data_IF_309983351142
#
_entry.id   IF_309983351142
#
_cell.length_a   1.000
_cell.length_b   1.000
_cell.length_c   1.000
_cell.angle_alpha   90.00
_cell.angle_beta   90.00
_cell.angle_gamma   90.00
#
_symmetry.space_group_name_H-M   'P 1'
#
loop_
_entity.id
_entity.type
_entity.pdbx_description
1 polymer ?
#
# COMPACT_ATOMS: atom_id res chain seq x y z
N UNK A 1 13.70 -42.16 25.70
CA UNK A 1 14.13 -43.17 24.33
C UNK A 1 12.85 -43.81 24.40
N UNK A 2 12.14 -44.06 23.74
CA UNK A 2 11.51 -45.50 23.78
C UNK A 2 11.69 -46.36 22.47
N UNK A 3 12.92 -46.67 21.79
CA UNK A 3 12.58 -47.58 20.81
C UNK A 3 11.23 -48.57 20.57
N UNK A 4 10.71 -48.53 19.82
CA UNK A 4 10.75 -49.90 18.71
C UNK A 4 9.79 -49.81 17.92
N UNK A 5 10.74 -50.31 16.77
CA UNK A 5 10.39 -50.15 15.05
C UNK A 5 8.84 -51.32 15.33
N UNK A 6 7.99 -50.31 14.21
CA UNK A 6 7.01 -51.49 13.53
C UNK A 6 6.53 -50.62 12.79
N UNK A 7 6.86 -51.25 11.28
CA UNK A 7 6.31 -51.05 9.70
C UNK A 7 5.00 -52.30 9.69
N UNK A 8 4.34 -51.76 10.40
CA UNK A 8 2.71 -52.78 9.92
C UNK A 8 1.56 -52.07 9.83
N UNK A 9 1.16 -52.16 8.90
CA UNK A 9 -0.59 -52.10 7.92
C UNK A 9 -1.55 -51.20 8.80
N UNK A 10 -1.97 -50.54 7.39
CA UNK A 10 -2.97 -50.64 7.45
C UNK A 10 -4.47 -51.09 8.43
N UNK A 11 -5.32 -50.22 8.63
CA UNK A 11 -6.70 -50.98 8.55
C UNK A 11 -7.58 -50.86 9.89
N UNK A 12 -6.83 -50.54 11.23
CA UNK A 12 -7.73 -51.15 12.35
C UNK A 12 -7.25 -49.92 13.78
N UNK A 13 -7.80 -48.89 13.35
CA UNK A 13 -8.08 -47.64 14.57
C UNK A 13 -8.62 -46.48 14.53
N UNK A 14 -10.10 -47.04 13.57
CA UNK A 14 -10.91 -45.49 13.28
C UNK A 14 -11.95 -46.65 14.02
N UNK A 15 -11.99 -46.22 15.65
CA UNK A 15 -13.52 -46.28 16.20
C UNK A 15 -13.26 -46.77 17.27
N UNK A 16 -12.81 -45.75 18.73
CA UNK A 16 -13.38 -45.75 19.86
C UNK A 16 -12.49 -44.93 20.71
N UNK A 17 -13.57 -43.56 20.81
CA UNK A 17 -13.05 -42.61 22.48
C UNK A 17 -11.96 -42.47 22.86
N UNK A 18 -10.91 -41.18 22.69
CA UNK A 18 -11.51 -40.14 23.00
C UNK A 18 -11.19 -39.84 24.59
N UNK A 19 -9.96 -39.68 24.41
CA UNK A 19 -9.46 -38.77 26.22
C UNK A 19 -8.29 -38.21 25.36
N UNK A 20 -7.79 -36.90 25.69
CA UNK A 20 -6.62 -36.27 26.52
C UNK A 20 -5.49 -36.42 25.47
N UNK A 21 -5.61 -35.50 23.86
CA UNK A 21 -4.10 -34.69 23.30
C UNK A 21 -4.54 -33.40 24.00
N UNK A 22 -3.67 -33.13 25.12
CA UNK A 22 -3.65 -31.49 25.50
C UNK A 22 -2.88 -31.13 24.58
N UNK A 23 -3.07 -29.81 23.56
CA UNK A 23 -2.75 -29.23 23.09
C UNK A 23 -1.41 -28.36 23.80
N UNK A 24 -0.23 -28.05 23.40
CA UNK A 24 0.81 -27.66 23.92
C UNK A 24 0.56 -25.83 23.67
N UNK A 25 0.68 -25.29 24.65
CA UNK A 25 0.27 -23.76 24.85
C UNK A 25 1.44 -23.33 23.45
N UNK A 26 0.76 -22.24 22.47
CA UNK A 26 1.37 -22.12 21.59
C UNK A 26 2.20 -20.82 21.87
N UNK A 27 3.04 -20.68 21.95
CA UNK A 27 4.38 -19.30 21.86
C UNK A 27 3.46 -18.13 22.03
N UNK A 28 3.08 -17.14 22.75
CA UNK A 28 3.23 -16.01 22.19
C UNK A 28 3.94 -15.06 20.98
N UNK A 29 3.13 -14.93 20.11
CA UNK A 29 3.88 -14.02 18.77
C UNK A 29 3.85 -12.64 19.85
N UNK A 30 4.71 -12.74 20.13
CA UNK A 30 5.24 -11.38 20.70
C UNK A 30 5.44 -10.49 19.35
N UNK A 31 4.51 -9.49 19.52
CA UNK A 31 4.12 -8.52 17.92
C UNK A 31 4.71 -7.00 18.60
N UNK A 32 6.08 -7.14 18.96
CA UNK A 32 7.15 -6.16 18.93
C UNK A 32 8.08 -5.62 18.87
N UNK A 33 8.57 -5.97 17.33
CA UNK A 33 9.70 -6.25 16.63
C UNK A 33 9.20 -4.76 15.81
N UNK A 34 10.17 -3.49 16.72
CA UNK A 34 10.37 -2.29 15.77
C UNK A 34 10.65 -2.36 14.22
N UNK A 35 9.98 -2.26 13.21
CA UNK A 35 9.85 -2.05 11.91
C UNK A 35 11.18 -1.16 11.49
N UNK A 36 11.94 -0.50 12.78
CA UNK A 36 13.01 0.78 12.76
C UNK A 36 14.48 0.50 12.32
N UNK A 37 14.95 -0.97 12.61
CA UNK A 37 16.10 -2.01 12.53
C UNK A 37 16.56 -1.75 11.00
N UNK A 38 15.66 -2.11 9.95
CA UNK A 38 16.17 -2.13 8.51
C UNK A 38 16.69 -1.04 7.81
N UNK A 39 16.99 -0.07 8.37
CA UNK A 39 17.28 1.28 7.36
C UNK A 39 18.44 1.85 7.62
N UNK A 40 19.07 1.15 8.33
CA UNK A 40 20.73 1.52 8.35
C UNK A 40 22.09 0.76 7.18
N UNK A 41 21.10 -0.23 6.87
CA UNK A 41 22.56 -1.35 6.13
C UNK A 41 22.28 -0.77 4.76
N UNK A 42 22.12 0.44 3.96
CA UNK A 42 22.72 0.34 2.52
C UNK A 42 22.63 2.13 2.72
N UNK A 43 23.90 2.56 2.54
CA UNK A 43 24.65 3.42 2.14
C UNK A 43 26.08 3.82 2.32
N UNK A 44 27.14 2.60 1.96
CA UNK A 44 28.38 2.72 1.33
C UNK A 44 28.66 2.42 -0.10
N UNK A 45 28.24 3.42 -1.04
CA UNK A 45 28.66 3.28 -2.25
C UNK A 45 30.14 4.35 -2.18
N UNK A 46 31.06 3.91 -3.14
CA UNK A 46 32.60 4.74 -3.29
C UNK A 46 32.39 5.36 -4.46
N UNK A 47 32.38 6.75 -4.22
CA UNK A 47 32.31 7.91 -5.23
C UNK A 47 34.18 8.12 -5.61
N UNK A 48 34.43 7.93 -7.12
CA UNK A 48 35.96 7.93 -6.78
C UNK A 48 35.51 10.05 -7.56
N UNK A 49 36.48 10.15 -7.38
CA UNK A 49 37.14 11.83 -7.92
C UNK A 49 36.99 11.83 -9.17
N UNK A 50 36.34 11.76 -10.01
CA UNK A 50 36.28 12.40 -11.51
C UNK A 50 36.54 13.39 -12.10
N UNK A 51 37.05 14.43 -11.11
CA UNK A 51 37.21 16.04 -11.61
C UNK A 51 37.43 15.90 -13.18
N UNK A 52 36.99 15.90 -13.54
CA UNK A 52 37.24 16.39 -15.19
C UNK A 52 35.91 16.86 -16.43
N UNK A 53 34.36 16.46 -16.05
CA UNK A 53 33.95 16.33 -16.72
C UNK A 53 32.75 17.99 -15.99
N UNK A 54 33.53 19.08 -16.35
CA UNK A 54 33.67 20.29 -16.46
C UNK A 54 34.11 21.00 -17.53
N UNK A 55 33.53 21.38 -19.02
CA UNK A 55 33.90 22.28 -19.82
C UNK A 55 32.68 22.39 -21.02
N UNK A 56 32.23 21.00 -21.18
CA UNK A 56 32.08 21.51 -22.90
C UNK A 56 30.47 22.06 -22.91
N UNK A 57 29.38 22.38 -21.81
CA UNK A 57 27.93 21.58 -22.00
C UNK A 57 27.40 23.54 -21.75
N UNK A 58 28.12 24.34 -21.62
CA UNK A 58 27.54 25.95 -22.19
C UNK A 58 27.40 26.57 -23.45
N UNK A 59 27.28 25.55 -24.31
CA UNK A 59 27.94 26.45 -25.56
C UNK A 59 26.69 25.92 -26.56
N UNK A 60 24.67 25.64 -26.18
CA UNK A 60 24.10 25.81 -27.25
C UNK A 60 22.56 26.29 -26.57
N UNK A 61 22.89 27.33 -25.73
CA UNK A 61 21.92 28.47 -25.47
C UNK A 61 21.76 29.14 -26.48
N UNK A 62 21.96 29.24 -27.51
CA UNK A 62 21.77 30.27 -28.73
C UNK A 62 21.22 29.92 -29.90
N UNK A 63 19.95 29.72 -29.94
CA UNK A 63 19.10 29.25 -31.26
C UNK A 63 17.88 29.06 -31.24
N UNK A 64 16.98 30.51 -31.41
CA UNK A 64 16.02 30.80 -31.94
C UNK A 64 14.63 30.31 -31.41
N UNK A 65 14.09 31.49 -30.18
CA UNK A 65 13.07 30.95 -30.29
C UNK A 65 11.89 31.89 -31.31
N UNK A 66 10.90 30.85 -31.81
CA UNK A 66 9.70 31.81 -32.90
C UNK A 66 8.52 30.74 -32.29
N UNK A 67 7.63 30.65 -31.74
CA UNK A 67 6.23 30.13 -31.56
C UNK A 67 5.45 31.36 -31.32
N UNK A 68 3.97 31.02 -31.91
CA UNK A 68 3.24 32.57 -31.94
C UNK A 68 2.35 32.44 -30.83
N UNK A 69 1.74 33.31 -30.31
CA UNK A 69 0.54 33.71 -29.39
C UNK A 69 -0.51 32.58 -29.18
N UNK A 70 -0.94 31.35 -30.55
CA UNK A 70 -2.28 31.12 -30.77
C UNK A 70 -2.37 29.70 -30.00
N UNK A 71 -1.60 28.95 -29.09
CA UNK A 71 -1.76 27.87 -28.53
C UNK A 71 -1.99 28.05 -27.20
N UNK A 72 -1.88 29.54 -26.18
CA UNK A 72 -1.49 29.65 -24.88
C UNK A 72 -3.49 28.98 -24.19
N UNK A 73 -3.65 29.91 -25.14
CA UNK A 73 -5.38 29.61 -24.33
C UNK A 73 -5.78 28.01 -24.19
N UNK A 74 -5.16 27.05 -25.28
CA UNK A 74 -5.49 25.68 -25.37
C UNK A 74 -5.02 24.76 -23.80
N UNK A 75 -3.80 24.99 -23.47
CA UNK A 75 -2.98 25.07 -22.89
C UNK A 75 -4.02 25.48 -21.15
N UNK A 76 -4.53 26.39 -20.94
CA UNK A 76 -4.50 26.86 -19.90
C UNK A 76 -5.68 26.31 -19.39
N UNK A 77 -6.76 25.74 -20.43
CA UNK A 77 -7.94 24.66 -20.31
C UNK A 77 -7.66 23.55 -19.91
N UNK A 78 -6.65 22.71 -20.18
CA UNK A 78 -6.12 21.12 -19.85
C UNK A 78 -5.39 21.11 -18.19
N UNK A 79 -4.43 22.37 -17.85
CA UNK A 79 -4.08 22.46 -16.82
C UNK A 79 -5.49 22.68 -15.93
N UNK A 80 -6.29 23.11 -15.81
CA UNK A 80 -7.18 23.41 -14.86
C UNK A 80 -8.50 21.86 -14.43
N UNK A 81 -8.37 21.35 -15.31
CA UNK A 81 -8.75 20.22 -15.87
C UNK A 81 -7.54 18.71 -14.55
N UNK A 82 -6.70 18.92 -14.95
CA UNK A 82 -5.27 18.14 -14.18
C UNK A 82 -5.88 18.53 -13.07
N UNK A 83 -5.73 19.60 -12.77
CA UNK A 83 -5.62 20.05 -11.10
C UNK A 83 -7.22 19.70 -10.54
N UNK A 84 -8.50 19.62 -11.09
CA UNK A 84 -9.62 19.38 -10.60
C UNK A 84 -9.44 17.52 -10.40
N UNK A 85 -9.35 16.79 -11.18
CA UNK A 85 -8.75 15.68 -10.68
C UNK A 85 -7.98 14.84 -9.35
N UNK A 86 -7.28 15.57 -9.47
CA UNK A 86 -5.88 15.86 -8.07
C UNK A 86 -6.44 16.15 -7.37
N UNK A 87 -7.60 17.61 -7.10
CA UNK A 87 -8.03 17.83 -5.90
C UNK A 87 -9.35 17.04 -4.94
N UNK A 88 -10.06 16.10 -6.61
CA UNK A 88 -10.60 15.14 -6.41
C UNK A 88 -10.29 13.70 -5.69
N UNK A 89 -9.22 13.44 -6.10
CA UNK A 89 -8.71 11.99 -5.52
C UNK A 89 -8.17 12.38 -4.01
N UNK A 90 -7.17 13.94 -4.28
CA UNK A 90 -6.92 13.84 -2.39
C UNK A 90 -7.85 14.59 -1.49
N UNK A 91 -9.42 15.05 -1.81
CA UNK A 91 -10.70 14.76 -1.42
C UNK A 91 -10.49 13.34 -0.82
N UNK A 92 -11.04 12.53 -1.85
CA UNK A 92 -11.60 11.00 -1.40
C UNK A 92 -10.29 10.80 -0.48
N UNK A 93 -8.85 10.56 -0.85
CA UNK A 93 -7.76 9.80 -0.25
C UNK A 93 -8.49 10.38 1.24
N UNK A 94 -9.09 11.74 1.48
CA UNK A 94 -8.85 12.22 2.91
C UNK A 94 -10.64 11.68 3.47
N UNK A 95 -11.64 11.68 2.98
CA UNK A 95 -12.58 10.96 3.19
C UNK A 95 -12.33 9.13 3.64
N UNK A 96 -11.52 8.70 2.66
CA UNK A 96 -11.45 6.88 3.14
C UNK A 96 -10.60 6.91 4.33
N UNK A 97 -9.50 8.04 4.47
CA UNK A 97 -8.83 8.13 6.11
C UNK A 97 -9.49 7.94 7.27
N UNK A 98 -10.76 9.03 7.28
CA UNK A 98 -12.05 9.68 7.89
C UNK A 98 -12.64 8.62 8.24
N UNK A 99 -12.68 7.39 7.32
CA UNK A 99 -13.93 6.50 7.26
C UNK A 99 -13.46 4.87 8.57
N UNK A 100 -11.94 5.04 7.60
CA UNK A 100 -10.90 3.86 8.42
C UNK A 100 -10.78 4.68 10.25
N UNK A 101 -10.84 6.06 9.93
CA UNK A 101 -10.16 6.25 11.55
C UNK A 101 -11.39 6.12 12.35
N UNK A 102 -12.94 6.45 11.59
CA UNK A 102 -14.24 5.52 12.44
C UNK A 102 -14.75 4.56 12.89
N UNK A 103 -14.45 4.14 11.43
CA UNK A 103 -14.76 2.44 11.71
C UNK A 103 -13.45 1.52 12.94
N UNK A 104 -11.96 2.18 13.14
CA UNK A 104 -11.51 2.17 14.24
C UNK A 104 -12.14 2.44 15.59
N UNK A 105 -12.59 3.80 15.76
CA UNK A 105 -13.33 4.69 17.00
C UNK A 105 -14.18 3.80 17.30
N UNK A 106 -15.07 3.41 16.51
CA UNK A 106 -16.55 2.54 16.18
C UNK A 106 -16.37 1.23 17.08
N UNK A 107 -15.10 0.54 16.72
CA UNK A 107 -14.10 -0.65 17.21
C UNK A 107 -14.13 -0.77 18.65
N UNK A 108 -13.23 0.10 19.11
CA UNK A 108 -12.85 0.33 20.32
C UNK A 108 -13.41 0.84 21.17
N UNK A 109 -14.88 1.13 21.20
CA UNK A 109 -15.96 2.01 21.68
C UNK A 109 -17.01 0.92 21.94
N UNK A 110 -16.90 -0.21 21.17
CA UNK A 110 -17.68 -1.32 21.09
C UNK A 110 -16.83 -2.49 22.20
N UNK A 111 -15.57 -2.51 21.69
CA UNK A 111 -14.45 -3.18 22.83
C UNK A 111 -14.31 -2.71 24.29
N UNK A 112 -14.94 -1.11 24.35
CA UNK A 112 -14.64 -1.04 25.79
C UNK A 112 -16.09 -0.63 26.27
N UNK A 113 -16.54 -1.71 25.87
CA UNK A 113 -18.92 -1.80 26.07
C UNK A 113 -19.40 -0.51 26.33
N UNK A 114 -18.59 0.94 25.56
CA UNK A 114 -19.49 2.16 25.96
C UNK A 114 -20.52 2.18 24.62
N UNK A 115 -20.44 1.11 24.00
CA UNK A 115 -21.12 1.23 22.80
C UNK A 115 -21.82 -0.35 22.09
N UNK A 116 -23.34 -0.54 22.67
CA UNK A 116 -23.96 -1.69 22.18
C UNK A 116 -24.04 -2.37 20.74
N UNK A 117 -23.72 -1.26 20.10
CA UNK A 117 -24.75 -1.55 18.70
C UNK A 117 -23.19 -2.29 17.63
N UNK A 118 -23.28 -3.12 17.97
CA UNK A 118 -22.14 -3.84 17.02
C UNK A 118 -22.54 -3.61 15.29
N UNK A 119 -23.87 -3.46 15.15
CA UNK A 119 -24.21 -2.94 13.72
C UNK A 119 -23.86 -1.89 12.80
N UNK A 120 -23.77 -0.81 13.53
CA UNK A 120 -22.73 0.36 13.45
C UNK A 120 -21.32 0.19 12.91
N UNK A 121 -20.50 -0.90 14.13
CA UNK A 121 -19.37 -1.11 13.60
C UNK A 121 -19.24 -1.50 12.55
N UNK A 122 -19.98 -2.68 12.40
CA UNK A 122 -20.13 -3.51 11.14
C UNK A 122 -20.08 -2.64 9.92
N UNK A 123 -21.10 -1.97 9.77
CA UNK A 123 -21.50 -0.80 8.61
C UNK A 123 -20.07 -0.10 8.45
N UNK A 124 -19.67 0.68 9.25
CA UNK A 124 -18.45 0.94 8.95
C UNK A 124 -17.13 0.80 8.64
N UNK A 125 -17.29 -0.63 9.08
CA UNK A 125 -15.80 -1.58 8.86
C UNK A 125 -16.15 -1.84 6.89
N UNK A 126 -17.66 -2.02 6.69
CA UNK A 126 -17.70 -1.90 5.64
C UNK A 126 -17.87 -1.16 4.45
N UNK A 127 -18.20 0.02 4.96
CA UNK A 127 -17.91 1.00 3.79
C UNK A 127 -16.30 1.33 3.93
N UNK A 128 -16.07 1.72 5.46
CA UNK A 128 -14.20 1.50 4.74
C UNK A 128 -13.29 0.70 4.27
N UNK A 129 -13.96 -0.32 4.21
CA UNK A 129 -13.28 -1.63 3.37
C UNK A 129 -13.53 -1.24 1.83
N UNK A 130 -14.79 -0.43 1.15
CA UNK A 130 -15.24 -0.89 0.11
C UNK A 130 -14.82 0.40 -0.60
N UNK A 131 -14.99 1.96 0.31
CA UNK A 131 -14.07 2.73 -0.05
C UNK A 131 -12.33 2.62 -0.73
N UNK A 132 -11.66 1.96 0.21
CA UNK A 132 -10.13 1.50 0.38
C UNK A 132 -10.31 0.81 -0.88
N UNK A 133 -10.80 -0.10 -1.37
CA UNK A 133 -11.09 -0.90 -2.51
C UNK A 133 -11.21 -0.23 -4.18
N UNK A 134 -12.03 1.04 -3.92
CA UNK A 134 -12.13 1.60 -4.96
C UNK A 134 -11.11 2.37 -4.69
N UNK A 135 -10.66 3.06 -3.98
CA UNK A 135 -8.89 3.75 -4.02
C UNK A 135 -8.15 2.92 -4.79
N UNK A 136 -7.71 1.91 -4.35
CA UNK A 136 -6.77 0.82 -5.16
C UNK A 136 -7.21 0.71 -6.50
N UNK A 137 -8.36 0.84 -6.88
CA UNK A 137 -8.89 0.73 -7.95
C UNK A 137 -7.90 1.49 -9.31
N UNK A 138 -8.43 2.61 -8.55
CA UNK A 138 -8.62 4.24 -9.27
C UNK A 138 -6.47 4.43 -8.67
N UNK A 139 -6.02 4.12 -8.25
CA UNK A 139 -4.68 3.75 -7.96
C UNK A 139 -3.87 3.28 -8.74
N UNK A 140 -4.60 2.48 -9.20
CA UNK A 140 -4.08 1.28 -10.11
C UNK A 140 -3.79 1.69 -11.70
N UNK A 141 -5.35 2.62 -11.65
CA UNK A 141 -5.39 2.62 -13.37
C UNK A 141 -4.87 4.27 -13.37
N UNK A 142 -4.71 5.16 -12.64
CA UNK A 142 -3.52 6.61 -12.73
C UNK A 142 -2.26 5.71 -13.12
N UNK A 143 -2.14 5.20 -12.05
CA UNK A 143 -0.27 4.63 -12.78
C UNK A 143 -0.52 3.98 -13.93
N UNK A 144 -1.76 3.03 -14.49
CA UNK A 144 -1.35 2.31 -15.55
C UNK A 144 -1.57 3.40 -17.00
N UNK A 145 -2.27 4.27 -16.63
CA UNK A 145 -2.31 5.25 -17.46
C UNK A 145 -1.46 6.18 -17.44
N UNK A 146 -0.66 6.55 -16.51
CA UNK A 146 0.74 7.07 -16.70
C UNK A 146 1.72 6.07 -18.14
N UNK A 147 1.72 5.08 -17.53
CA UNK A 147 2.79 4.01 -18.11
C UNK A 147 2.88 3.43 -19.70
N UNK A 148 1.32 3.73 -20.02
CA UNK A 148 0.61 3.63 -21.00
C UNK A 148 1.22 5.18 -21.67
N UNK A 149 1.10 6.36 -21.24
CA UNK A 149 1.44 7.35 -21.79
C UNK A 149 3.22 7.33 -22.28
N UNK A 150 3.51 6.97 -21.00
CA UNK A 150 5.42 6.51 -21.69
C UNK A 150 5.20 5.55 -22.97
N UNK A 151 4.74 4.70 -22.92
CA UNK A 151 4.85 3.58 -23.83
C UNK A 151 4.14 4.13 -25.37
N UNK A 152 3.76 5.00 -25.48
CA UNK A 152 3.31 6.41 -26.95
C UNK A 152 4.60 6.99 -27.24
N UNK A 153 5.88 6.01 -27.18
CA UNK A 153 6.87 6.66 -27.43
C UNK A 153 6.89 6.31 -29.40
N UNK A 154 6.80 7.53 -30.14
CA UNK A 154 7.03 7.81 -31.29
C UNK A 154 8.82 7.08 -31.85
#
# INVERSE_FOLDING_TARGET
MCKETAFASRDQALRSRGSSCKEPPRPARDLTVPIRSLVNATTQGPTGSSSLTQRSFRQLEQGGRSLGPTEARAAEQNRQVDGEFYGLVKDFLGDVNALQSRSGDALEAFVAGEITDLHQVMVASQEAGIAMDLLIEVRNRVVESFQEIMRIQV
#
